data_IF_661052720205
#
_entry.id   IF_661052720205
#
_cell.length_a   1.000
_cell.length_b   1.000
_cell.length_c   1.000
_cell.angle_alpha   90.00
_cell.angle_beta   90.00
_cell.angle_gamma   90.00
#
_symmetry.space_group_name_H-M   'P 1'
#
loop_
_entity.id
_entity.type
_entity.pdbx_description
1 polymer ?
#
# COMPACT_ATOMS: atom_id res chain seq x y z
N UNK A 1 -7.09 22.87 -5.15
CA UNK A 1 -6.59 21.78 -5.31
C UNK A 1 -5.54 20.77 -4.66
N UNK A 2 -4.55 21.40 -4.56
CA UNK A 2 -3.30 21.00 -3.71
C UNK A 2 -3.50 20.69 -1.91
N UNK A 3 -4.08 21.72 -1.54
CA UNK A 3 -4.56 22.08 -0.34
C UNK A 3 -5.24 21.23 0.61
N UNK A 4 -6.32 20.60 -0.48
CA UNK A 4 -7.28 19.52 -0.04
C UNK A 4 -6.45 18.11 -0.02
N UNK A 5 -5.63 17.83 -0.01
CA UNK A 5 -4.51 16.59 -0.49
C UNK A 5 -4.04 16.90 1.29
N UNK A 6 -3.40 18.35 1.47
CA UNK A 6 -2.45 18.47 2.39
C UNK A 6 -2.78 18.67 3.63
N UNK A 7 -3.73 19.47 4.04
CA UNK A 7 -5.22 19.36 5.29
C UNK A 7 -5.86 17.95 5.01
N UNK A 8 -6.16 17.32 4.23
CA UNK A 8 -7.01 16.25 4.97
C UNK A 8 -5.59 15.34 5.83
N UNK A 9 -6.26 14.61 6.81
CA UNK A 9 -5.68 13.75 7.96
C UNK A 9 -5.30 12.73 6.88
N UNK A 10 -4.29 12.05 7.09
CA UNK A 10 -3.33 10.84 6.54
C UNK A 10 -4.66 9.77 6.48
N UNK A 11 -5.16 9.43 7.71
CA UNK A 11 -5.82 8.14 7.68
C UNK A 11 -7.23 8.78 6.51
N UNK A 12 -7.67 9.72 6.63
CA UNK A 12 -8.98 10.10 6.15
C UNK A 12 -8.44 10.49 4.36
N UNK A 13 -7.54 10.65 4.31
CA UNK A 13 -6.89 10.90 2.93
C UNK A 13 -6.97 9.58 2.29
N UNK A 14 -6.80 7.98 3.25
CA UNK A 14 -6.39 7.09 2.43
C UNK A 14 -7.79 6.45 2.22
N UNK A 15 -8.79 6.98 2.53
CA UNK A 15 -10.51 6.62 2.52
C UNK A 15 -11.20 7.69 1.94
N UNK A 16 -10.92 9.01 1.80
CA UNK A 16 -11.27 9.64 0.87
C UNK A 16 -11.68 9.50 -0.58
N UNK A 17 -12.72 9.54 -1.05
CA UNK A 17 -13.12 9.31 -2.93
C UNK A 17 -13.18 10.90 -3.21
N UNK A 18 -11.56 11.24 -4.05
CA UNK A 18 -11.68 12.58 -3.88
C UNK A 18 -12.10 12.84 -6.07
N UNK A 19 -13.11 13.39 -5.50
CA UNK A 19 -14.24 13.31 -6.97
C UNK A 19 -13.46 14.31 -8.78
N UNK A 20 -12.30 15.21 -8.02
CA UNK A 20 -11.78 15.89 -8.96
C UNK A 20 -10.10 15.31 -8.96
N UNK A 21 -9.92 14.32 -8.62
CA UNK A 21 -8.40 13.40 -9.32
C UNK A 21 -8.05 13.16 -10.05
N UNK A 22 -8.26 14.10 -11.09
CA UNK A 22 -7.90 14.28 -13.04
C UNK A 22 -5.80 13.47 -12.92
N UNK A 23 -5.42 13.85 -11.58
CA UNK A 23 -4.20 13.47 -11.72
C UNK A 23 -3.56 12.50 -10.77
N UNK A 24 -4.36 11.72 -10.07
CA UNK A 24 -4.03 10.73 -9.03
C UNK A 24 -3.33 10.75 -8.11
N UNK A 25 -3.34 12.38 -7.41
CA UNK A 25 -2.77 12.59 -6.50
C UNK A 25 -2.29 11.58 -5.17
N UNK A 26 -3.78 11.37 -4.68
CA UNK A 26 -4.11 10.16 -3.87
C UNK A 26 -3.48 8.95 -4.10
N UNK A 27 -3.48 8.56 -5.18
CA UNK A 27 -2.50 7.30 -5.45
C UNK A 27 -0.99 7.51 -5.31
N UNK A 28 -0.41 8.51 -5.63
CA UNK A 28 0.40 8.97 -5.66
C UNK A 28 1.12 9.15 -4.13
N UNK A 29 0.22 10.14 -3.23
CA UNK A 29 0.30 10.36 -1.37
C UNK A 29 0.58 8.69 -1.23
N UNK A 30 -0.31 7.83 -1.51
CA UNK A 30 -0.15 6.63 -1.22
C UNK A 30 0.68 5.35 -1.46
N UNK A 31 1.75 5.68 -2.40
CA UNK A 31 2.71 5.29 -3.16
C UNK A 31 3.93 5.85 -2.62
N UNK A 32 3.81 6.92 -1.86
CA UNK A 32 4.89 7.26 -0.93
C UNK A 32 5.10 7.46 0.12
N UNK A 33 3.72 6.69 0.96
CA UNK A 33 3.73 6.65 2.68
C UNK A 33 4.54 4.77 2.65
N UNK A 34 5.65 5.47 3.20
CA UNK A 34 6.21 4.74 3.96
C UNK A 34 5.35 3.56 4.53
N UNK A 35 4.63 3.84 5.55
CA UNK A 35 3.58 2.84 6.04
C UNK A 35 2.95 1.48 5.40
N UNK A 36 2.55 2.10 4.15
CA UNK A 36 2.02 1.05 3.54
C UNK A 36 2.82 0.28 2.72
N UNK A 37 4.23 0.79 2.05
CA UNK A 37 5.28 -0.11 2.00
C UNK A 37 5.89 -1.04 2.92
N UNK A 38 5.93 -1.08 4.24
CA UNK A 38 6.49 -1.65 5.36
C UNK A 38 5.54 -2.89 5.47
N UNK A 39 4.08 -2.57 5.63
CA UNK A 39 2.76 -3.58 5.48
C UNK A 39 2.84 -4.94 4.58
N UNK A 40 2.88 -4.49 3.45
CA UNK A 40 3.19 -4.59 1.99
C UNK A 40 4.68 -6.02 2.09
N UNK A 41 5.43 -5.45 2.74
CA UNK A 41 6.65 -6.12 2.55
C UNK A 41 6.45 -7.12 3.67
N UNK A 42 6.36 -6.84 4.82
CA UNK A 42 5.58 -7.63 5.56
C UNK A 42 4.91 -9.32 5.25
N UNK A 43 4.15 -8.91 4.49
CA UNK A 43 2.88 -9.95 3.65
C UNK A 43 3.33 -10.70 2.50
N UNK A 44 4.48 -10.02 2.12
CA UNK A 44 5.55 -10.10 0.86
C UNK A 44 6.28 -11.41 1.71
N UNK A 45 7.60 -11.07 2.63
CA UNK A 45 7.89 -11.73 3.56
C UNK A 45 7.54 -13.22 4.22
N UNK A 46 6.13 -13.27 4.45
CA UNK A 46 5.31 -14.06 4.81
C UNK A 46 4.97 -14.80 4.02
N UNK A 47 4.31 -14.49 2.52
CA UNK A 47 3.91 -14.89 1.48
C UNK A 47 5.11 -16.25 0.60
N UNK A 48 6.32 -15.37 0.51
CA UNK A 48 7.82 -15.84 0.35
C UNK A 48 8.05 -17.32 1.11
N UNK A 49 8.05 -17.22 2.43
CA UNK A 49 8.24 -18.16 3.32
C UNK A 49 7.47 -19.86 3.24
N UNK A 50 6.15 -19.31 3.00
CA UNK A 50 4.52 -20.24 2.94
C UNK A 50 5.30 -20.75 1.82
N UNK A 51 5.43 -20.37 0.46
CA UNK A 51 6.12 -20.75 -0.97
C UNK A 51 6.96 -21.73 -0.56
N UNK A 52 8.17 -21.19 -0.08
CA UNK A 52 9.28 -21.71 0.22
C UNK A 52 9.17 -23.30 0.97
N UNK A 53 8.27 -23.06 2.05
CA UNK A 53 7.94 -24.72 2.94
C UNK A 53 7.27 -25.49 1.90
N UNK A 54 6.23 -25.08 1.29
CA UNK A 54 5.56 -25.88 0.06
C UNK A 54 6.38 -26.37 -0.84
N UNK A 55 7.17 -26.08 -1.76
CA UNK A 55 8.05 -26.57 -2.61
C UNK A 55 9.12 -27.06 -1.92
N UNK A 56 9.97 -27.43 -0.68
CA UNK A 56 10.57 -28.11 0.20
C UNK A 56 10.12 -29.64 0.60
N UNK A 57 8.34 -29.04 0.67
CA UNK A 57 7.53 -30.67 1.26
C UNK A 57 7.18 -31.44 -0.50
N UNK A 58 7.29 -30.84 -1.32
CA UNK A 58 6.84 -31.86 -2.48
C UNK A 58 8.40 -32.01 -3.35
N UNK A 59 9.47 -31.98 -2.89
CA UNK A 59 10.65 -32.62 -2.96
C UNK A 59 11.19 -34.61 -2.44
N UNK A 60 10.21 -34.46 -1.50
CA UNK A 60 10.08 -35.64 -0.64
C UNK A 60 8.91 -36.57 -1.55
#
# INVERSE_FOLDING_TARGET
MIEEYIQTDQEELFQKHFEKDLWGLANILKAADRRIGIRRLLLLKKKRKIDLRYSLLKKD
#
